data_IF_884275201002
#
_entry.id   IF_884275201002
#
_cell.length_a   1.000
_cell.length_b   1.000
_cell.length_c   1.000
_cell.angle_alpha   90.00
_cell.angle_beta   90.00
_cell.angle_gamma   90.00
#
_symmetry.space_group_name_H-M   'P 1'
#
loop_
_entity.id
_entity.type
_entity.pdbx_description
1 polymer ?
#
# COMPACT_ATOMS: atom_id res chain seq x y z
N UNK A 1 50.21 -15.37 9.01
CA UNK A 1 49.28 -16.04 8.58
C UNK A 1 48.30 -14.75 8.28
N UNK A 2 48.38 -14.38 6.79
CA UNK A 2 47.67 -13.01 6.66
C UNK A 2 45.94 -13.31 6.43
N UNK A 3 45.16 -13.12 6.77
CA UNK A 3 43.82 -13.53 6.95
C UNK A 3 43.36 -12.87 5.61
N UNK A 4 43.11 -13.59 4.88
CA UNK A 4 42.47 -13.61 3.46
C UNK A 4 41.06 -12.88 4.04
N UNK A 5 40.81 -11.42 3.08
CA UNK A 5 40.05 -10.81 3.68
C UNK A 5 38.91 -11.55 2.67
N UNK A 6 37.68 -11.83 3.29
CA UNK A 6 36.37 -12.11 3.16
C UNK A 6 35.75 -11.39 2.08
N UNK A 7 35.68 -12.08 0.72
CA UNK A 7 34.78 -11.09 -0.54
C UNK A 7 33.39 -11.09 0.13
N UNK A 8 33.32 -10.12 0.83
CA UNK A 8 31.66 -9.84 1.34
C UNK A 8 30.55 -9.46 0.42
N UNK A 9 29.75 -9.99 0.41
CA UNK A 9 28.36 -10.08 -0.72
C UNK A 9 28.41 -8.56 -1.09
N UNK A 10 27.58 -8.58 -2.22
CA UNK A 10 26.55 -7.59 -1.86
C UNK A 10 26.20 -6.01 -1.10
N UNK A 11 26.80 -4.94 -0.56
CA UNK A 11 26.39 -4.30 0.39
C UNK A 11 25.01 -4.12 0.72
N UNK A 12 25.29 -4.06 1.91
CA UNK A 12 23.46 -3.76 2.57
C UNK A 12 23.21 -2.75 2.13
N UNK A 13 21.15 -2.87 1.82
CA UNK A 13 20.61 -1.35 1.39
C UNK A 13 20.74 -0.42 2.24
N UNK A 14 20.67 0.81 2.06
CA UNK A 14 20.31 1.59 2.69
C UNK A 14 19.67 2.25 2.05
N UNK A 15 18.28 2.37 2.65
CA UNK A 15 16.99 3.25 2.54
C UNK A 15 17.37 4.74 3.38
N UNK A 16 17.37 5.69 2.13
CA UNK A 16 17.35 7.31 2.33
C UNK A 16 16.19 8.01 1.87
N UNK A 17 16.08 8.97 2.30
CA UNK A 17 14.83 10.16 1.63
C UNK A 17 14.57 10.02 0.09
N UNK A 18 15.23 10.60 -0.26
CA UNK A 18 15.10 10.16 -1.68
C UNK A 18 14.75 9.19 -2.57
N UNK A 19 15.21 7.35 -2.24
CA UNK A 19 14.66 6.67 -2.59
C UNK A 19 13.02 6.27 -1.70
N UNK A 20 12.88 7.07 -0.71
CA UNK A 20 11.74 6.61 -0.09
C UNK A 20 10.10 7.43 -0.95
N UNK A 21 10.63 8.32 -0.91
CA UNK A 21 9.86 9.57 -2.12
C UNK A 21 9.70 8.67 -3.25
N UNK A 22 10.84 7.83 -3.98
CA UNK A 22 10.73 7.26 -5.73
C UNK A 22 9.35 6.28 -4.76
N UNK A 23 9.63 5.86 -4.25
CA UNK A 23 8.96 4.39 -3.55
C UNK A 23 7.40 5.23 -3.16
N UNK A 24 7.10 5.79 -2.93
CA UNK A 24 6.32 6.83 -2.42
C UNK A 24 5.31 6.81 -3.97
N UNK A 25 6.08 7.86 -4.76
CA UNK A 25 5.17 8.50 -5.70
C UNK A 25 5.02 7.43 -7.17
N UNK A 26 6.30 6.21 -7.25
CA UNK A 26 5.59 5.26 -7.87
C UNK A 26 4.62 4.26 -7.75
N UNK A 27 4.42 3.97 -6.25
CA UNK A 27 3.22 2.92 -5.93
C UNK A 27 2.58 3.81 -5.93
N UNK A 28 2.10 5.30 -6.01
CA UNK A 28 1.07 6.50 -5.73
C UNK A 28 0.31 5.88 -6.92
N UNK A 29 0.98 6.06 -8.54
CA UNK A 29 1.26 5.67 -9.56
C UNK A 29 0.47 4.53 -10.16
N UNK A 30 0.47 3.55 -9.13
CA UNK A 30 -0.01 2.08 -9.27
C UNK A 30 0.67 1.43 -9.83
N UNK A 31 2.25 1.55 -10.21
CA UNK A 31 3.69 1.03 -10.88
C UNK A 31 3.54 -0.64 -9.55
N UNK A 32 3.83 -1.77 -10.54
CA UNK A 32 3.93 -2.86 -9.79
C UNK A 32 5.25 -3.30 -8.92
N UNK A 33 5.22 -3.53 -7.51
CA UNK A 33 6.12 -3.47 -6.90
C UNK A 33 7.75 -4.37 -7.43
N UNK A 34 7.36 -5.58 -8.57
CA UNK A 34 8.47 -5.80 -9.32
C UNK A 34 9.04 -4.69 -10.46
N UNK A 35 8.39 -3.89 -10.87
CA UNK A 35 8.82 -2.40 -11.55
C UNK A 35 9.95 -1.29 -10.47
N UNK A 36 9.06 -1.15 -9.69
CA UNK A 36 9.76 -0.42 -8.41
C UNK A 36 10.90 -0.61 -8.18
N UNK A 37 11.32 -2.34 -8.24
CA UNK A 37 12.39 -2.85 -7.83
C UNK A 37 13.39 -3.04 -8.57
N UNK A 38 12.90 -2.92 -9.94
CA UNK A 38 14.06 -2.94 -11.49
C UNK A 38 14.61 -1.22 -11.00
N UNK A 39 13.54 -0.36 -10.98
CA UNK A 39 14.04 1.13 -10.88
C UNK A 39 14.72 1.25 -9.73
N UNK A 40 15.00 0.55 -8.82
CA UNK A 40 15.98 0.81 -7.55
C UNK A 40 16.95 0.18 -7.30
N UNK A 41 17.12 -0.96 -8.35
CA UNK A 41 18.05 -2.36 -8.84
C UNK A 41 18.39 -3.22 -7.62
N UNK A 42 17.00 -3.43 -6.78
CA UNK A 42 16.61 -3.74 -5.56
C UNK A 42 15.88 -5.35 -5.68
N UNK A 43 16.12 -6.22 -4.84
CA UNK A 43 15.43 -7.01 -4.62
C UNK A 43 14.04 -6.92 -4.31
N UNK A 44 13.10 -7.84 -3.93
CA UNK A 44 11.65 -7.59 -3.74
C UNK A 44 11.86 -7.78 -2.08
N UNK A 45 12.31 -8.61 -1.76
CA UNK A 45 12.75 -9.06 0.05
C UNK A 45 13.18 -7.22 0.56
N UNK A 46 13.76 -6.88 0.09
CA UNK A 46 14.66 -5.37 0.29
C UNK A 46 13.86 -4.75 0.16
N UNK A 47 12.68 -4.33 -0.84
CA UNK A 47 11.48 -3.42 -0.62
C UNK A 47 10.94 -3.38 0.20
N UNK A 48 10.46 -4.95 0.69
CA UNK A 48 9.65 -5.33 2.01
C UNK A 48 10.13 -4.82 3.16
N UNK A 49 11.29 -4.89 3.38
CA UNK A 49 11.86 -4.79 4.62
C UNK A 49 12.38 -3.33 4.77
N UNK A 50 12.53 -2.88 4.07
CA UNK A 50 12.71 -1.01 4.12
C UNK A 50 11.71 -0.27 3.83
N UNK A 51 10.98 -0.20 2.78
CA UNK A 51 9.97 0.42 2.65
C UNK A 51 8.61 -0.25 2.87
N UNK A 52 8.14 -1.14 3.75
CA UNK A 52 6.83 -1.29 3.65
C UNK A 52 5.83 0.20 4.04
N UNK A 53 6.06 0.67 5.11
CA UNK A 53 5.43 2.05 5.51
C UNK A 53 5.06 2.86 4.32
N UNK A 54 5.97 3.38 3.23
CA UNK A 54 5.78 4.05 2.26
C UNK A 54 4.93 3.37 1.09
N UNK A 55 4.59 1.63 1.39
CA UNK A 55 4.09 1.34 0.35
C UNK A 55 2.56 1.42 1.12
N UNK A 56 2.40 0.72 2.63
CA UNK A 56 1.07 1.07 3.30
C UNK A 56 0.65 2.60 3.08
N UNK A 57 1.33 3.05 3.37
CA UNK A 57 1.04 4.66 3.67
C UNK A 57 0.59 5.05 2.07
N UNK A 58 1.12 5.42 1.01
CA UNK A 58 0.41 5.97 -0.59
C UNK A 58 -0.55 4.79 -0.71
N UNK A 59 -0.77 3.71 -0.59
CA UNK A 59 -1.71 2.68 -0.65
C UNK A 59 -3.23 3.53 0.54
N UNK A 60 -3.10 3.37 1.57
CA UNK A 60 -4.24 4.60 2.41
C UNK A 60 -4.56 5.55 2.17
N UNK A 61 -3.86 6.70 1.37
CA UNK A 61 -3.82 7.65 0.83
C UNK A 61 -4.48 7.63 -0.56
N UNK A 62 -4.12 6.80 -1.66
CA UNK A 62 -4.79 6.80 -2.85
C UNK A 62 -6.50 6.00 -2.91
N UNK A 63 -6.55 5.21 -1.42
CA UNK A 63 -7.37 4.41 -1.64
C UNK A 63 -8.38 5.72 -0.54
N UNK A 64 -8.64 6.99 0.06
CA UNK A 64 -9.24 8.08 0.77
C UNK A 64 -9.57 8.84 -1.05
N UNK A 65 -8.50 8.76 -1.77
CA UNK A 65 -8.87 10.12 -2.40
C UNK A 65 -9.92 9.17 -3.68
N UNK A 66 -9.86 8.24 -3.81
CA UNK A 66 -10.33 7.44 -5.22
C UNK A 66 -11.56 7.81 -4.33
N UNK A 67 -12.10 7.26 -3.10
CA UNK A 67 -13.39 7.15 -2.01
C UNK A 67 -13.86 8.91 -2.57
N UNK A 68 -13.01 9.87 -2.08
CA UNK A 68 -13.35 11.16 -2.03
C UNK A 68 -13.96 11.67 -3.50
N UNK A 69 -12.89 11.17 -4.14
CA UNK A 69 -13.68 11.12 -5.77
C UNK A 69 -14.96 10.68 -6.42
N UNK A 70 -15.56 9.08 -5.37
CA UNK A 70 -16.80 8.52 -5.24
C UNK A 70 -17.61 8.95 -4.77
N UNK A 71 -17.45 9.63 -3.28
CA UNK A 71 -18.65 10.60 -2.91
C UNK A 71 -19.05 11.75 -4.11
N UNK A 72 -18.11 12.27 -4.18
CA UNK A 72 -18.13 13.50 -4.93
C UNK A 72 -19.02 13.24 -6.24
N UNK A 73 -18.96 12.55 -6.88
CA UNK A 73 -19.29 12.36 -8.57
C UNK A 73 -20.12 11.52 -8.43
N UNK A 74 -21.03 10.69 -7.45
CA UNK A 74 -21.92 9.93 -6.67
C UNK A 74 -23.85 10.19 -7.04
N UNK A 75 -23.88 11.58 -6.85
CA UNK A 75 -24.82 12.59 -7.19
C UNK A 75 -24.75 13.20 -8.36
N UNK A 76 -23.46 13.02 -9.58
CA UNK A 76 -23.53 14.23 -10.26
C UNK A 76 -24.05 13.06 -12.03
N UNK A 77 -23.85 13.77 -13.24
CA UNK A 77 -23.70 12.93 -14.39
C UNK A 77 -22.03 12.18 -15.06
N UNK A 78 -21.67 12.45 -14.09
CA UNK A 78 -19.93 11.62 -15.04
C UNK A 78 -19.84 10.13 -14.21
N UNK A 79 -20.60 9.37 -15.55
CA UNK A 79 -20.88 8.41 -15.06
C UNK A 79 -19.55 7.35 -15.66
N UNK A 80 -18.81 8.28 -16.60
CA UNK A 80 -17.35 7.37 -16.72
C UNK A 80 -16.30 7.72 -15.58
N UNK A 81 -16.06 8.70 -15.05
CA UNK A 81 -15.56 9.02 -13.81
C UNK A 81 -15.86 7.76 -13.01
N UNK A 82 -17.21 7.75 -12.67
CA UNK A 82 -17.60 6.79 -11.56
C UNK A 82 -17.13 5.65 -11.83
N UNK A 83 -17.42 4.92 -13.28
CA UNK A 83 -17.07 3.90 -14.11
C UNK A 83 -15.36 3.47 -13.38
N UNK A 84 -14.52 4.18 -14.10
CA UNK A 84 -13.25 4.18 -13.36
C UNK A 84 -12.59 4.31 -12.48
N UNK A 85 -13.55 4.87 -10.81
CA UNK A 85 -13.35 5.01 -10.03
C UNK A 85 -13.60 3.50 -9.10
N UNK A 86 -14.75 3.07 -9.85
CA UNK A 86 -14.81 1.41 -8.80
C UNK A 86 -14.06 0.82 -9.56
N UNK A 87 -13.57 1.00 -10.97
CA UNK A 87 -12.35 -0.17 -11.61
C UNK A 87 -11.10 0.35 -10.60
N UNK A 88 -10.87 1.11 -10.33
CA UNK A 88 -9.62 1.21 -10.02
C UNK A 88 -9.68 0.59 -8.00
N UNK A 89 -11.01 1.08 -7.73
CA UNK A 89 -11.26 0.30 -5.91
C UNK A 89 -10.97 -0.89 -6.05
N UNK A 90 -11.63 -1.52 -6.93
CA UNK A 90 -11.63 -3.19 -7.41
C UNK A 90 -10.57 -3.91 -7.36
N UNK A 91 -9.76 -3.17 -8.74
CA UNK A 91 -8.64 -3.90 -8.81
C UNK A 91 -7.20 -3.49 -8.37
N UNK A 92 -7.16 -2.58 -7.30
CA UNK A 92 -5.92 -2.30 -6.35
C UNK A 92 -6.67 -2.33 -4.92
N UNK A 93 -7.46 -2.52 -4.81
CA UNK A 93 -7.64 -2.40 -2.70
C UNK A 93 -9.06 -3.48 -2.82
N UNK A 94 -9.06 -4.33 -3.95
CA UNK A 94 -9.76 -5.46 -3.55
C UNK A 94 -11.06 -5.12 -2.86
N UNK A 95 -11.83 -4.09 -3.43
CA UNK A 95 -13.15 -3.93 -3.47
C UNK A 95 -14.24 -5.00 -4.22
N UNK A 96 -14.76 -5.60 -3.37
CA UNK A 96 -15.89 -6.30 -4.15
C UNK A 96 -17.53 -6.46 -3.22
N UNK A 97 -18.48 -6.54 -3.84
CA UNK A 97 -19.58 -6.85 -3.33
C UNK A 97 -19.72 -8.02 -2.54
N UNK A 98 -18.98 -8.93 -3.40
CA UNK A 98 -18.65 -10.23 -2.53
C UNK A 98 -17.38 -10.64 -1.22
N UNK A 99 -17.03 -9.66 -1.17
CA UNK A 99 -15.71 -9.65 -0.20
C UNK A 99 -16.58 -10.00 1.24
N UNK A 100 -15.63 -11.10 1.48
CA UNK A 100 -16.12 -11.62 2.94
C UNK A 100 -16.01 -11.00 4.05
N UNK A 101 -17.27 -10.86 4.71
CA UNK A 101 -17.67 -9.91 6.12
C UNK A 101 -16.40 -9.64 6.57
N UNK A 102 -15.89 -8.36 6.56
CA UNK A 102 -14.84 -8.05 7.61
C UNK A 102 -15.04 -8.94 8.68
N UNK A 103 -14.11 -9.32 9.47
CA UNK A 103 -13.99 -10.48 10.20
C UNK A 103 -14.59 -9.59 11.91
N UNK A 104 -15.58 -9.87 11.73
CA UNK A 104 -16.58 -9.02 13.22
C UNK A 104 -15.35 -8.95 14.42
N UNK A 105 -14.31 -8.04 14.26
CA UNK A 105 -13.12 -7.74 15.64
C UNK A 105 -14.69 -7.24 16.63
N UNK A 106 -14.91 -7.92 17.39
CA UNK A 106 -15.54 -7.68 18.91
C UNK A 106 -15.30 -6.09 18.87
N UNK A 107 -15.58 -5.03 18.25
CA UNK A 107 -15.37 -4.00 19.16
C UNK A 107 -16.22 -3.81 19.89
N UNK A 108 -15.93 -3.26 21.12
CA UNK A 108 -16.76 -3.39 22.33
C UNK A 108 -17.46 -4.21 22.38
N UNK A 109 -16.58 -5.47 23.77
CA UNK A 109 -16.96 -5.81 24.27
C UNK A 109 -17.19 -4.76 25.44
N UNK A 110 -18.90 -4.33 25.65
CA UNK A 110 -18.99 -3.73 26.63
C UNK A 110 -19.61 -4.56 27.27
N UNK A 111 -18.41 -4.32 28.98
CA UNK A 111 -18.57 -5.02 29.99
C UNK A 111 -19.94 -4.73 30.86
N UNK A 112 -20.70 -5.73 30.65
CA UNK A 112 -22.53 -5.86 31.23
C UNK A 112 -22.38 -5.93 32.49
N UNK A 113 -21.62 -5.33 33.23
CA UNK A 113 -21.24 -5.53 34.86
C UNK A 113 -21.62 -4.08 35.49
N UNK A 114 -22.10 -2.74 35.22
CA UNK A 114 -22.75 -2.30 35.71
C UNK A 114 -24.65 -1.93 35.20
N UNK A 115 -24.86 -2.94 35.71
CA UNK A 115 -26.80 -2.94 36.31
C UNK A 115 -26.79 -4.00 36.70
N UNK A 116 -26.35 -3.93 38.15
CA UNK A 116 -27.24 -5.31 39.22
C UNK A 116 -27.05 -4.86 40.47
#
# INVERSE_FOLDING_TARGET
MEKSKRIGGRPPHKPNQARRQIVEFLAGAAISQAEICAVLGIDRKTLRRHYRRELDRVAARVETELVGDLLRIAGGNDGTALKAVIFALRSCFGWSEFAPPRARKMLFKVDDHIYR
#
